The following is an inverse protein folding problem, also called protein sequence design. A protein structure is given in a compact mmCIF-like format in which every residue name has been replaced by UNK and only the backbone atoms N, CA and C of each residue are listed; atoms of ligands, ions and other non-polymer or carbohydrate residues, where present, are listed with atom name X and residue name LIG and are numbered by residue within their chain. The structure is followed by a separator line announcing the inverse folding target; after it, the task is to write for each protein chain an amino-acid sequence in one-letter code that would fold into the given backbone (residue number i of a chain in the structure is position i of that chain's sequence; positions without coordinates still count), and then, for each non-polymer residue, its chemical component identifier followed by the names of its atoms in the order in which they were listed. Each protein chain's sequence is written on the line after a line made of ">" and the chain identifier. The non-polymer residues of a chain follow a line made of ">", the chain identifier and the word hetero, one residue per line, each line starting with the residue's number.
data_IF_780118427175
#
_entry.id   IF_780118427175
#
_cell.length_a   1.000
_cell.length_b   1.000
_cell.length_c   1.000
_cell.angle_alpha   90.00
_cell.angle_beta   90.00
_cell.angle_gamma   90.00
#
_symmetry.space_group_name_H-M   'P 1'
#
loop_
_entity.id
_entity.type
_entity.pdbx_description
1 polymer ?
#
# COMPACT_ATOMS: atom_id res chain seq x y z
N UNK A 1 -3.27 -8.65 -22.53
CA UNK A 1 -4.53 -8.31 -21.17
C UNK A 1 -3.90 -7.57 -20.38
N UNK A 2 -3.93 -6.37 -19.71
CA UNK A 2 -3.11 -5.39 -18.34
C UNK A 2 -4.06 -5.92 -17.51
N UNK A 3 -2.82 -5.88 -15.82
CA UNK A 3 -3.77 -5.35 -14.84
C UNK A 3 -2.57 -4.13 -14.35
N UNK A 4 -3.04 -3.38 -13.86
CA UNK A 4 -2.62 -2.35 -12.82
C UNK A 4 -2.36 -2.50 -11.21
N UNK A 5 -0.73 -2.89 -10.85
CA UNK A 5 -0.97 -2.85 -9.55
C UNK A 5 -0.66 -1.50 -8.90
N UNK A 6 -1.08 -1.20 -7.72
CA UNK A 6 -1.40 -0.18 -6.98
C UNK A 6 -0.76 -0.10 -5.35
N UNK A 7 0.04 0.55 -5.06
CA UNK A 7 0.07 0.45 -3.84
C UNK A 7 -1.00 0.91 -3.03
N UNK A 8 -1.20 1.06 -1.48
CA UNK A 8 -2.09 1.31 -1.10
C UNK A 8 -1.64 2.54 -0.10
N UNK A 9 -1.01 2.59 0.72
CA UNK A 9 -0.61 3.75 1.62
C UNK A 9 0.33 4.71 0.35
N UNK A 10 -0.15 6.06 0.47
CA UNK A 10 0.78 6.91 -0.17
C UNK A 10 0.28 7.24 -1.73
N UNK A 11 -0.46 6.15 -1.93
CA UNK A 11 -1.15 5.99 -3.31
C UNK A 11 -2.45 6.42 -3.31
N UNK A 12 -3.12 5.39 -2.68
CA UNK A 12 -4.90 5.54 -2.34
C UNK A 12 -5.39 6.12 -0.94
N UNK A 13 -4.39 5.86 -0.15
CA UNK A 13 -4.95 6.32 1.51
C UNK A 13 -3.88 6.83 2.34
N UNK A 14 -3.71 7.76 3.39
CA UNK A 14 -2.75 8.25 4.30
C UNK A 14 -2.39 6.97 4.51
N UNK A 15 -0.78 6.97 5.23
CA UNK A 15 -0.01 6.10 5.84
C UNK A 15 -1.14 5.71 7.28
N UNK A 16 -1.41 4.64 7.54
CA UNK A 16 -2.11 3.95 8.47
C UNK A 16 -1.28 4.22 9.74
N UNK A 17 -0.76 3.68 9.79
CA UNK A 17 0.23 3.64 11.45
C UNK A 17 0.50 5.37 11.50
N UNK A 18 0.80 6.59 10.89
CA UNK A 18 0.70 7.73 11.28
C UNK A 18 -0.66 7.94 11.65
N UNK A 19 -1.55 8.11 11.05
CA UNK A 19 -3.00 8.24 11.04
C UNK A 19 -3.34 7.63 13.02
N UNK A 20 -3.08 6.12 12.93
CA UNK A 20 -3.22 5.38 14.21
C UNK A 20 -2.21 6.38 15.57
N UNK A 21 -1.21 6.88 15.66
CA UNK A 21 -0.33 7.60 15.90
C UNK A 21 -1.02 8.81 16.46
N UNK A 22 -1.49 9.95 15.23
CA UNK A 22 -2.25 11.05 15.56
C UNK A 22 -3.19 10.83 16.19
N UNK A 23 -4.26 10.19 16.45
CA UNK A 23 -5.39 9.62 16.78
C UNK A 23 -5.17 9.04 18.35
N UNK A 24 -4.52 8.03 19.17
CA UNK A 24 -4.30 7.76 19.64
C UNK A 24 -2.85 8.66 20.95
N UNK A 25 -2.17 9.77 20.09
CA UNK A 25 -1.48 10.03 21.15
C UNK A 25 -0.25 9.65 21.32
N UNK A 26 0.51 8.38 20.53
CA UNK A 26 0.79 7.29 20.60
C UNK A 26 2.06 7.96 19.61
N UNK A 27 3.40 8.75 20.29
CA UNK A 27 4.46 9.20 19.21
C UNK A 27 4.81 7.88 18.45
N UNK A 28 5.43 7.36 19.29
CA UNK A 28 6.41 5.99 19.20
C UNK A 28 5.78 5.14 17.49
N UNK A 29 4.44 5.29 17.45
CA UNK A 29 3.52 4.67 16.01
C UNK A 29 4.01 5.01 15.00
N UNK A 30 4.36 6.52 15.02
CA UNK A 30 4.45 7.39 12.95
C UNK A 30 5.65 6.82 12.95
N UNK A 31 6.78 6.11 13.53
CA UNK A 31 7.58 5.54 12.74
C UNK A 31 7.52 4.48 11.81
N UNK A 32 8.48 5.02 11.00
CA UNK A 32 7.78 3.81 9.72
C UNK A 32 9.41 3.20 8.88
N UNK A 33 9.28 2.25 7.83
CA UNK A 33 10.45 1.56 7.58
C UNK A 33 11.60 3.21 7.23
N UNK A 34 11.42 4.03 7.00
CA UNK A 34 12.58 5.18 6.85
C UNK A 34 13.15 5.39 8.14
N UNK A 35 13.05 4.93 9.27
CA UNK A 35 13.30 5.12 10.48
C UNK A 35 13.96 3.78 11.16
N UNK A 36 13.32 2.71 11.00
CA UNK A 36 13.50 1.49 10.72
C UNK A 36 13.61 0.39 9.77
N UNK A 37 14.74 0.67 9.24
CA UNK A 37 14.98 -0.45 8.24
C UNK A 37 14.45 -2.21 8.05
N UNK A 38 14.31 -2.11 9.18
CA UNK A 38 14.02 -4.26 9.66
C UNK A 38 12.63 -4.09 10.04
N UNK A 39 11.74 -4.79 9.07
CA UNK A 39 10.50 -4.50 9.02
C UNK A 39 9.93 -5.46 10.27
N UNK A 40 10.66 -6.47 10.59
CA UNK A 40 10.28 -7.58 11.77
C UNK A 40 10.77 -6.75 13.25
N UNK A 41 11.53 -5.79 13.53
CA UNK A 41 11.84 -4.99 14.77
C UNK A 41 10.51 -3.99 14.44
N UNK A 42 10.81 -3.50 13.08
CA UNK A 42 9.21 -2.41 13.40
C UNK A 42 8.41 -2.88 13.92
N UNK A 43 7.71 -4.30 13.37
CA UNK A 43 5.92 -4.45 13.46
C UNK A 43 6.43 -4.75 15.04
N UNK A 44 7.27 -5.69 15.44
CA UNK A 44 7.46 -6.19 16.99
C UNK A 44 7.67 -5.21 18.17
N UNK A 45 8.28 -4.18 17.40
CA UNK A 45 7.71 -3.09 18.48
C UNK A 45 6.88 -2.00 18.40
N UNK A 46 6.06 -1.76 17.42
CA UNK A 46 4.77 -1.62 16.93
C UNK A 46 3.63 -2.41 18.08
N UNK A 47 3.16 -3.84 18.27
CA UNK A 47 2.52 -4.75 18.77
C UNK A 47 3.27 -4.74 20.26
N UNK A 48 3.99 -4.47 20.76
CA UNK A 48 5.24 -4.37 22.04
C UNK A 48 4.34 -2.56 22.24
N UNK A 49 4.41 -1.55 21.65
CA UNK A 49 3.54 -0.31 22.31
C UNK A 49 1.81 -0.96 22.35
N UNK A 50 1.29 -1.46 21.12
CA UNK A 50 -0.35 -1.78 21.40
C UNK A 50 -0.43 -2.39 22.50
N UNK A 51 0.05 -3.20 23.13
CA UNK A 51 0.00 -4.31 24.29
C UNK A 51 0.76 -2.89 25.59
N UNK A 52 1.27 -2.12 25.21
CA UNK A 52 1.51 -1.64 26.51
C UNK A 52 0.85 -0.38 27.04
N UNK A 53 -0.13 0.22 26.51
CA UNK A 53 -1.29 1.14 25.68
C UNK A 53 -2.40 0.00 26.06
N UNK A 54 -2.55 -1.37 25.86
CA UNK A 54 -3.58 -2.01 25.95
C UNK A 54 -4.78 -1.89 24.89
N UNK A 55 -4.17 -1.34 23.92
CA UNK A 55 -4.65 -1.38 22.92
C UNK A 55 -5.19 -2.64 21.83
N UNK A 56 -6.36 -3.10 21.41
CA UNK A 56 -6.32 -4.23 20.75
C UNK A 56 -6.74 -3.86 19.29
N UNK A 57 -7.23 -5.10 18.50
CA UNK A 57 -6.94 -4.68 17.01
C UNK A 57 -8.44 -4.19 16.50
N UNK A 58 -9.40 -3.62 17.34
CA UNK A 58 -10.67 -3.21 17.30
C UNK A 58 -10.07 -1.79 17.46
N UNK A 59 -9.58 -1.53 18.50
CA UNK A 59 -9.43 0.11 19.00
C UNK A 59 -8.19 0.65 17.45
N UNK A 60 -7.93 -0.14 16.88
CA UNK A 60 -6.83 0.25 15.70
C UNK A 60 -8.05 0.20 14.77
N UNK A 61 -9.05 -0.96 14.52
CA UNK A 61 -10.06 -0.57 13.60
C UNK A 61 -10.80 0.51 13.12
N UNK A 62 -11.25 1.07 14.76
CA UNK A 62 -11.88 2.09 14.75
C UNK A 62 -11.16 3.35 14.44
N UNK A 63 -10.02 3.26 14.60
CA UNK A 63 -9.23 4.31 13.96
C UNK A 63 -9.05 4.82 12.73
N UNK A 64 -8.47 3.24 12.19
CA UNK A 64 -8.66 3.62 10.71
C UNK A 64 -9.96 3.36 10.01
N UNK A 65 -10.93 3.39 10.63
CA UNK A 65 -12.49 3.48 10.26
C UNK A 65 -12.51 5.39 10.07
N UNK A 66 -11.78 5.88 10.52
CA UNK A 66 -11.98 7.28 10.35
C UNK A 66 -11.09 8.19 9.19
N UNK A 67 -9.80 7.32 8.85
CA UNK A 67 -9.24 7.48 7.55
C UNK A 67 -9.94 7.58 5.99
N UNK A 68 -9.99 8.71 5.51
CA UNK A 68 -10.42 9.17 4.41
C UNK A 68 -9.81 8.94 2.93
N UNK A 69 -10.18 7.91 2.11
CA UNK A 69 -8.75 8.22 0.55
C UNK A 69 -8.34 9.56 0.66
N UNK A 70 -7.00 9.52 -0.01
CA UNK A 70 -7.08 11.00 -0.86
C UNK A 70 -7.62 11.50 -1.45
N UNK A 71 -7.37 12.96 -1.76
CA UNK A 71 -8.42 14.06 -2.39
C UNK A 71 -8.26 12.87 -3.94
N UNK A 72 -9.79 12.74 -4.53
CA UNK A 72 -9.52 12.11 -5.73
C UNK A 72 -8.83 10.63 -5.82
N UNK A 73 -9.03 10.29 -4.86
CA UNK A 73 -8.26 8.47 -4.79
C UNK A 73 -9.81 7.69 -5.36
N UNK A 74 -10.84 8.33 -4.81
CA UNK A 74 -11.68 6.91 -5.33
C UNK A 74 -12.50 7.22 -6.70
N UNK A 75 -12.23 8.60 -7.33
CA UNK A 75 -12.41 9.28 -8.26
C UNK A 75 -11.47 8.42 -9.70
N UNK A 76 -10.25 8.31 -9.04
CA UNK A 76 -9.22 7.73 -10.08
C UNK A 76 -9.22 6.40 -10.11
N UNK A 77 -9.22 5.73 -8.75
CA UNK A 77 -9.40 4.33 -8.68
C UNK A 77 -10.89 3.76 -9.58
N UNK A 78 -11.98 4.46 -9.59
CA UNK A 78 -12.93 4.07 -10.57
C UNK A 78 -13.11 4.36 -12.19
N UNK A 79 -12.29 5.68 -12.37
CA UNK A 79 -11.93 5.80 -14.12
C UNK A 79 -11.05 4.43 -14.31
N UNK A 80 -10.17 4.17 -13.46
CA UNK A 80 -8.68 2.80 -13.94
C UNK A 80 -9.75 1.62 -14.10
N UNK A 81 -10.38 1.57 -13.57
CA UNK A 81 -11.33 0.16 -13.64
C UNK A 81 -12.37 0.09 -14.67
N UNK A 82 -12.85 1.29 -15.28
CA UNK A 82 -13.16 1.39 -16.52
C UNK A 82 -12.29 1.02 -18.15
N UNK A 83 -11.23 1.04 -17.69
CA UNK A 83 -10.46 0.53 -18.92
C UNK A 83 -8.87 -0.47 -18.74
N UNK A 84 -8.95 -0.96 -17.39
CA UNK A 84 -8.27 -2.10 -17.23
C UNK A 84 -8.57 -3.04 -16.00
N UNK A 85 -8.18 -3.96 -15.29
CA UNK A 85 -7.74 -4.72 -14.39
C UNK A 85 -6.99 -3.79 -13.16
N UNK A 86 -7.51 -4.23 -11.92
CA UNK A 86 -6.95 -2.86 -10.87
C UNK A 86 -6.58 -4.11 -9.90
N UNK A 87 -5.16 -4.08 -8.87
CA UNK A 87 -5.18 -4.50 -8.10
C UNK A 87 -4.07 -3.90 -6.98
N UNK A 88 -4.58 -4.18 -5.52
CA UNK A 88 -4.04 -3.10 -5.05
C UNK A 88 -2.79 -4.32 -4.16
N UNK A 89 -1.12 -3.88 -3.89
CA UNK A 89 -0.43 -4.70 -3.48
C UNK A 89 0.22 -4.18 -2.20
N UNK A 90 0.22 -4.48 -1.29
CA UNK A 90 0.40 -3.63 0.20
C UNK A 90 1.02 -3.95 0.89
N UNK A 91 1.49 -3.84 1.76
CA UNK A 91 2.42 -4.21 3.06
C UNK A 91 1.33 -4.30 4.04
N UNK A 92 0.35 -3.32 4.15
CA UNK A 92 -0.39 -3.26 5.29
C UNK A 92 -1.29 -5.24 5.62
N UNK A 93 -1.93 -5.16 6.15
CA UNK A 93 -3.01 -6.46 6.97
C UNK A 93 -4.32 -6.41 6.67
N UNK A 94 -4.91 -7.56 6.17
CA UNK A 94 -5.94 -7.73 6.24
C UNK A 94 -7.48 -7.38 6.95
N UNK A 95 -6.91 -7.34 8.29
CA UNK A 95 -7.78 -6.77 9.19
C UNK A 95 -7.49 -5.38 9.48
N UNK A 96 -6.38 -4.73 8.91
CA UNK A 96 -6.57 -2.74 8.88
C UNK A 96 -7.29 -2.77 7.86
N UNK A 97 -7.30 -3.16 6.60
CA UNK A 97 -7.63 -2.94 4.81
C UNK A 97 -9.01 -3.25 4.64
N UNK A 98 -9.45 -4.06 5.67
CA UNK A 98 -11.08 -3.65 5.52
C UNK A 98 -12.04 -2.90 5.73
N UNK A 99 -11.96 -1.56 7.07
CA UNK A 99 -12.34 -0.35 6.68
C UNK A 99 -12.29 0.56 5.83
N UNK A 100 -11.18 0.43 4.96
CA UNK A 100 -10.63 0.97 3.75
C UNK A 100 -11.58 0.95 2.29
N UNK A 101 -10.92 -0.67 2.24
CA UNK A 101 -11.67 -0.84 1.37
C UNK A 101 -13.16 -0.64 0.44
N UNK A 102 -14.08 -0.51 1.96
CA UNK A 102 -14.98 -0.17 1.89
C UNK A 102 -15.53 1.16 1.45
N UNK A 103 -14.31 2.14 1.50
CA UNK A 103 -14.74 3.49 0.75
C UNK A 103 -14.17 3.70 -0.58
N UNK A 104 -13.06 2.68 -0.84
CA UNK A 104 -12.57 2.47 -2.34
C UNK A 104 -13.78 1.51 -3.26
N UNK A 105 -14.81 0.80 -2.37
CA UNK A 105 -15.68 0.36 -3.16
C UNK A 105 -15.19 -1.31 -4.11
N UNK A 106 -14.36 -1.58 -2.74
CA UNK A 106 -13.99 -2.92 -2.38
C UNK A 106 -12.98 -3.81 -3.11
N UNK A 107 -11.80 -3.01 -3.76
CA UNK A 107 -10.68 -3.23 -4.75
C UNK A 107 -10.25 -4.71 -4.16
N UNK A 108 -9.61 -5.53 -5.31
CA UNK A 108 -8.93 -6.93 -4.84
C UNK A 108 -7.72 -5.91 -4.51
N UNK A 109 -7.19 -6.66 -3.12
CA UNK A 109 -6.54 -6.25 -2.45
C UNK A 109 -4.68 -7.71 -2.19
N UNK A 110 -4.12 -7.75 -2.30
CA UNK A 110 -3.30 -8.66 -1.92
C UNK A 110 -2.13 -8.06 -1.02
N UNK A 111 -2.04 -8.32 0.95
CA UNK A 111 -1.58 -7.85 1.58
C UNK A 111 -1.25 -8.86 2.83
N UNK A 112 -0.15 -8.90 4.16
CA UNK A 112 -0.70 -9.52 5.10
C UNK A 112 -1.53 -9.64 5.69
N UNK A 113 -1.19 -10.67 6.72
CA UNK A 113 -2.31 -10.84 8.22
C UNK A 113 -1.91 -11.09 9.34
N UNK A 114 -2.45 -10.25 10.27
CA UNK A 114 -2.02 -10.25 11.82
C UNK A 114 -2.49 -11.56 12.21
N UNK A 115 -1.61 -12.00 13.28
CA UNK A 115 -2.51 -12.80 14.24
C UNK A 115 -2.94 -12.24 15.57
N UNK A 116 -4.54 -12.53 15.67
CA UNK A 116 -5.11 -11.85 16.71
C UNK A 116 -5.38 -13.05 17.87
N UNK A 117 -5.31 -12.89 18.80
CA UNK A 117 -5.76 -14.17 20.25
C UNK A 117 -7.04 -14.04 20.21
N UNK A 118 -7.46 -15.01 21.22
CA UNK A 118 -9.03 -14.85 21.53
C UNK A 118 -9.52 -13.47 22.60
N UNK A 119 -8.14 -12.84 22.97
CA UNK A 119 -9.15 -11.72 23.62
C UNK A 119 -9.09 -10.29 22.65
N UNK A 120 -8.87 -10.45 21.32
CA UNK A 120 -8.76 -9.83 20.29
C UNK A 120 -7.20 -9.02 20.17
N UNK A 121 -6.10 -9.30 21.59
CA UNK A 121 -5.22 -8.57 20.90
C UNK A 121 -4.36 -9.45 19.97
N UNK A 122 -3.43 -8.06 19.26
CA UNK A 122 -2.57 -8.47 18.16
C UNK A 122 -1.49 -9.38 18.77
N UNK A 123 -1.01 -10.37 18.54
CA UNK A 123 -0.71 -11.01 19.29
C UNK A 123 0.78 -11.16 18.13
N UNK A 124 0.67 -11.36 16.94
CA UNK A 124 2.27 -11.26 16.02
C UNK A 124 1.44 -11.00 14.43
N UNK A 125 2.01 -11.30 14.03
CA UNK A 125 1.60 -10.86 12.07
C UNK A 125 2.35 -12.20 11.01
N UNK A 126 1.78 -12.27 9.84
CA UNK A 126 2.35 -13.54 9.15
C UNK A 126 2.53 -12.43 7.65
N UNK A 127 3.37 -12.37 7.02
CA UNK A 127 4.22 -11.98 5.46
C UNK A 127 2.89 -13.02 4.95
N UNK A 128 2.25 -12.52 3.95
CA UNK A 128 1.75 -13.31 2.84
C UNK A 128 3.12 -13.93 2.08
N UNK A 129 4.20 -13.23 1.88
CA UNK A 129 5.36 -13.26 1.00
C UNK A 129 6.66 -12.39 1.10
N UNK A 130 7.44 -12.84 1.34
CA UNK A 130 9.24 -11.93 1.36
C UNK A 130 8.60 -11.13 -0.17
N UNK A 131 8.98 -9.83 -0.14
CA UNK A 131 9.11 -9.54 -1.67
C UNK A 131 7.58 -9.49 -2.18
N UNK A 132 6.78 -9.18 -1.02
CA UNK A 132 5.14 -9.77 -1.67
C UNK A 132 4.41 -8.83 -2.75
N UNK A 133 4.94 -7.72 -3.29
CA UNK A 133 4.75 -7.15 -4.29
C UNK A 133 5.01 -7.36 -5.22
N UNK A 134 6.39 -7.32 -5.41
CA UNK A 134 7.27 -8.29 -6.56
C UNK A 134 6.72 -9.24 -6.74
N UNK A 135 6.47 -10.00 -6.34
CA UNK A 135 6.18 -11.80 -6.34
C UNK A 135 4.71 -11.59 -7.08
N UNK A 136 3.82 -11.20 -6.58
CA UNK A 136 2.49 -10.81 -7.16
C UNK A 136 2.72 -10.21 -8.92
N UNK A 137 3.89 -9.23 -8.75
CA UNK A 137 4.15 -8.70 -10.21
C UNK A 137 4.23 -9.97 -11.35
N UNK A 138 5.33 -10.67 -10.89
CA UNK A 138 5.74 -12.08 -11.31
C UNK A 138 4.76 -13.21 -11.35
N UNK A 139 3.63 -12.87 -10.29
CA UNK A 139 2.63 -13.88 -10.75
C UNK A 139 1.70 -13.25 -11.98
N UNK A 140 1.41 -12.52 -11.86
CA UNK A 140 0.93 -12.00 -13.05
C UNK A 140 1.02 -12.07 -14.42
N UNK A 141 2.53 -12.13 -14.22
CA UNK A 141 3.20 -12.51 -15.54
C UNK A 141 2.99 -13.84 -16.10
N UNK A 142 3.00 -14.86 -14.84
CA UNK A 142 3.00 -16.18 -15.21
C UNK A 142 2.00 -16.32 -15.75
N UNK A 143 0.74 -15.99 -15.71
CA UNK A 143 -0.51 -15.65 -15.66
C UNK A 143 -1.04 -15.05 -17.61
N UNK A 144 -0.02 -14.79 -17.81
CA UNK A 144 0.01 -14.27 -19.82
C UNK A 144 -0.23 -12.63 -19.00
N UNK A 145 -0.61 -11.71 -18.13
CA UNK A 145 -0.67 -10.53 -17.91
C UNK A 145 0.27 -9.58 -18.33
N UNK A 146 -0.09 -8.50 -18.72
CA UNK A 146 1.29 -7.43 -19.40
C UNK A 146 1.21 -6.60 -17.72
N UNK A 147 1.88 -5.85 -16.91
CA UNK A 147 1.74 -5.09 -15.66
C UNK A 147 2.21 -4.09 -15.56
N UNK A 148 1.30 -3.04 -15.21
CA UNK A 148 1.95 -1.59 -14.30
C UNK A 148 1.43 -1.34 -13.46
N UNK A 149 2.57 -0.95 -12.51
CA UNK A 149 3.15 -0.37 -10.96
C UNK A 149 2.95 0.75 -11.02
N UNK A 150 2.31 0.86 -9.79
CA UNK A 150 2.57 2.86 -9.22
C UNK A 150 2.90 2.57 -7.94
N UNK A 151 3.75 2.78 -6.92
CA UNK A 151 3.76 2.98 -5.54
C UNK A 151 4.45 4.34 -5.44
N UNK A 152 4.48 5.17 -3.72
CA UNK A 152 5.33 6.46 -3.86
C UNK A 152 7.03 6.02 -3.32
N UNK A 153 6.72 5.01 -2.38
CA UNK A 153 8.22 4.65 -1.65
C UNK A 153 9.15 3.36 -1.66
N UNK A 154 10.27 3.22 -1.21
CA UNK A 154 10.80 2.49 -1.33
C UNK A 154 10.79 0.93 -1.57
N UNK A 155 9.75 0.43 -0.74
CA UNK A 155 9.40 -0.77 -0.70
C UNK A 155 8.20 -0.83 -2.06
N UNK A 156 8.42 0.13 -3.08
CA UNK A 156 7.51 0.03 -3.98
C UNK A 156 8.75 -0.46 -5.16
N UNK A 157 9.94 -0.35 -4.91
CA UNK A 157 10.51 0.15 -6.49
C UNK A 157 10.94 -1.41 -6.97
N UNK A 158 11.01 -2.52 -6.14
CA UNK A 158 10.99 -4.22 -6.29
C UNK A 158 9.78 -4.56 -7.30
N UNK A 159 8.69 -4.13 -7.09
CA UNK A 159 7.37 -3.83 -7.74
C UNK A 159 7.12 -3.33 -9.34
N UNK A 160 7.70 -2.44 -8.95
CA UNK A 160 7.86 -0.68 -10.20
C UNK A 160 9.06 -1.32 -11.37
N UNK A 161 10.17 -1.92 -10.86
CA UNK A 161 11.14 -2.23 -11.73
C UNK A 161 10.74 -3.92 -12.12
N UNK A 162 9.76 -4.48 -11.90
CA UNK A 162 9.45 -6.09 -12.49
C UNK A 162 8.33 -5.68 -13.17
N UNK A 163 7.76 -4.93 -13.32
CA UNK A 163 6.18 -4.39 -14.19
C UNK A 163 6.97 -3.86 -15.58
N UNK A 164 5.95 -4.23 -16.61
CA UNK A 164 6.17 -3.54 -17.58
C UNK A 164 6.05 -2.09 -18.18
N UNK A 165 5.43 -1.27 -17.19
CA UNK A 165 5.12 0.07 -17.07
C UNK A 165 5.78 0.47 -15.00
N UNK A 166 6.04 0.94 -15.11
CA UNK A 166 6.40 1.45 -13.85
C UNK A 166 6.91 2.93 -13.64
N UNK A 167 5.48 3.15 -12.43
CA UNK A 167 5.60 4.92 -12.20
C UNK A 167 5.73 5.03 -10.63
N UNK A 168 6.34 5.98 -9.99
CA UNK A 168 6.18 6.69 -9.04
C UNK A 168 5.16 7.91 -8.93
N UNK A 169 4.57 7.80 -7.89
CA UNK A 169 3.52 8.68 -7.25
C UNK A 169 3.73 9.37 -6.17
N UNK A 170 4.19 10.91 -6.47
CA UNK A 170 4.27 11.97 -5.60
C UNK A 170 5.24 11.32 -4.13
N UNK A 171 6.55 10.32 -5.12
CA UNK A 171 7.46 9.84 -4.43
C UNK A 171 8.37 11.25 -3.30
N UNK A 172 8.75 10.95 -2.28
CA UNK A 172 9.96 11.89 -1.77
C UNK A 172 11.57 12.33 -2.90
N UNK A 173 11.45 12.84 -2.93
CA UNK A 173 12.72 13.67 -3.30
C UNK A 173 14.24 12.44 -3.46
N UNK A 174 14.17 12.53 -2.71
CA UNK A 174 15.30 11.14 -2.75
C UNK A 174 15.27 9.99 -3.26
N UNK A 175 13.95 9.80 -3.53
CA UNK A 175 13.98 8.56 -4.51
C UNK A 175 13.65 9.26 -5.99
N UNK A 176 13.01 10.36 -6.11
CA UNK A 176 13.14 11.17 -7.80
C UNK A 176 15.88 10.62 -8.23
N UNK A 177 15.83 11.26 -7.24
CA UNK A 177 16.93 11.39 -7.18
C UNK A 177 17.97 10.15 -7.87
N UNK A 178 17.70 9.39 -6.52
CA UNK A 178 17.95 7.65 -6.74
C UNK A 178 17.49 6.81 -8.08
N UNK A 179 16.25 7.23 -8.53
CA UNK A 179 15.69 6.26 -9.78
C UNK A 179 15.35 7.74 -10.94
N UNK A 180 16.55 8.10 -11.45
CA UNK A 180 15.91 9.34 -12.66
C UNK A 180 15.23 8.44 -13.83
N UNK A 181 15.55 6.86 -14.09
CA UNK A 181 14.63 6.51 -15.01
C UNK A 181 13.64 5.75 -14.97
N UNK A 182 12.79 6.07 -13.91
CA UNK A 182 11.33 5.90 -13.13
C UNK A 182 10.43 6.97 -13.81
N UNK A 183 9.71 6.98 -14.44
CA UNK A 183 8.53 8.32 -14.59
C UNK A 183 7.64 8.54 -13.14
N UNK A 184 7.74 9.92 -12.98
CA UNK A 184 7.22 10.54 -12.01
C UNK A 184 5.93 11.09 -12.11
N UNK A 185 5.02 10.73 -11.37
CA UNK A 185 3.58 11.98 -10.87
C UNK A 185 3.28 12.49 -10.15
N UNK A 186 2.44 13.74 -10.17
CA UNK A 186 2.34 14.31 -9.03
C UNK A 186 0.62 14.04 -8.74
N UNK A 187 -0.21 14.08 -9.71
CA UNK A 187 -1.49 14.31 -9.77
C UNK A 187 -2.11 12.67 -10.44
N UNK A 188 -3.73 12.77 -10.10
CA UNK A 188 -3.84 11.37 -10.32
C UNK A 188 -4.09 11.61 -12.26
N UNK A 189 -4.54 12.71 -12.44
CA UNK A 189 -4.69 13.21 -14.11
C UNK A 189 -3.51 12.50 -14.65
N UNK A 190 -2.14 12.85 -14.23
CA UNK A 190 -0.88 12.78 -14.59
C UNK A 190 -0.69 10.99 -14.43
N UNK A 191 -0.85 9.94 -13.41
CA UNK A 191 -1.11 8.89 -13.14
C UNK A 191 -1.62 8.39 -14.24
N UNK A 192 -3.31 8.37 -13.89
CA UNK A 192 -3.83 8.19 -15.18
C UNK A 192 -3.23 8.26 -16.60
N UNK A 193 -2.58 9.21 -17.05
CA UNK A 193 -2.50 9.46 -18.65
C UNK A 193 -1.14 8.61 -18.52
N UNK A 194 -0.12 8.79 -17.99
CA UNK A 194 1.11 7.35 -18.15
C UNK A 194 0.38 6.30 -18.06
N UNK A 195 -0.37 5.92 -17.32
CA UNK A 195 -0.94 4.20 -17.60
C UNK A 195 -1.78 4.13 -18.95
N UNK A 196 -2.99 5.04 -19.56
CA UNK A 196 -3.13 5.49 -20.37
C UNK A 196 -1.88 4.82 -21.49
N UNK A 197 -1.01 5.28 -21.77
CA UNK A 197 -0.03 5.64 -22.50
C UNK A 197 0.30 4.26 -22.87
N UNK A 198 0.94 3.54 -21.59
CA UNK A 198 1.34 2.05 -21.82
C UNK A 198 0.47 1.09 -22.01
N UNK A 199 -0.75 1.04 -21.55
CA UNK A 199 -2.03 0.29 -22.53
C UNK A 199 -1.99 0.63 -23.81
N UNK A 200 -1.77 1.52 -24.83
CA UNK A 200 -2.24 2.04 -25.90
C UNK A 200 -0.86 1.70 -26.59
N UNK A 201 0.54 1.70 -26.36
CA UNK A 201 1.81 1.09 -26.66
C UNK A 201 2.10 -0.63 -26.62
N UNK A 202 0.99 -0.78 -26.26
CA UNK A 202 1.61 -2.54 -26.11
C UNK A 202 0.72 -3.21 -26.46
#
# INVERSE_FOLDING_TARGET
>A
MFVVCLDLEGVLVPEIWIGVSKKTGIDELKLTTRDISDYDLLMKRRIGILDQHNLKLKDIQDVIATIKPLDGAEKFLNDLREITQVVILSDTFTQFASPLMKQLGWPAIFCNELIIDKTNRIADYKLRQKDGKKHAVMGFHSMGFKVIAAGDSYNDLSMIREADGGVLFCPPEKIIGENPDIPVTFTYDELLSNIKMFLEKN
#
